data_IF_594448907100
#
_entry.id   IF_594448907100
#
_cell.length_a   1.000
_cell.length_b   1.000
_cell.length_c   1.000
_cell.angle_alpha   90.00
_cell.angle_beta   90.00
_cell.angle_gamma   90.00
#
_symmetry.space_group_name_H-M   'P 1'
#
loop_
_entity.id
_entity.type
_entity.pdbx_description
1 polymer ?
#
# COMPACT_ATOMS: atom_id res chain seq x y z
N UNK A 1 36.09 -15.82 -1.82
CA UNK A 1 36.99 -15.75 -3.17
C UNK A 1 36.19 -13.86 -3.60
N UNK A 2 37.73 -14.05 -5.07
CA UNK A 2 37.37 -12.51 -5.62
C UNK A 2 36.02 -12.39 -6.07
N UNK A 3 35.15 -13.32 -6.70
CA UNK A 3 33.78 -13.71 -6.74
C UNK A 3 32.64 -13.05 -6.08
N UNK A 4 32.77 -13.83 -4.82
CA UNK A 4 31.92 -13.40 -3.82
C UNK A 4 31.59 -11.96 -3.19
N UNK A 5 33.56 -11.32 -2.38
CA UNK A 5 33.28 -9.91 -3.06
C UNK A 5 33.32 -9.28 -3.43
N UNK A 6 33.15 -9.08 -4.65
CA UNK A 6 32.64 -8.51 -5.71
C UNK A 6 30.92 -8.13 -5.92
N UNK A 7 30.52 -9.57 -5.43
CA UNK A 7 29.06 -9.88 -5.37
C UNK A 7 29.19 -8.93 -4.14
N UNK A 8 29.16 -9.18 -2.92
CA UNK A 8 28.66 -8.48 -1.47
C UNK A 8 28.88 -6.75 -2.15
N UNK A 9 29.97 -6.49 -2.54
CA UNK A 9 29.96 -5.02 -2.71
C UNK A 9 29.17 -4.43 -3.78
N UNK A 10 28.46 -5.17 -4.92
CA UNK A 10 27.49 -4.70 -5.70
C UNK A 10 26.29 -4.83 -4.95
N UNK A 11 25.94 -6.04 -4.08
CA UNK A 11 25.07 -6.10 -3.69
C UNK A 11 24.82 -4.75 -2.34
N UNK A 12 25.78 -4.20 -1.75
CA UNK A 12 25.74 -3.16 -0.69
C UNK A 12 25.56 -1.90 -1.28
N UNK A 13 26.21 -1.83 -2.68
CA UNK A 13 26.13 -0.69 -3.38
C UNK A 13 24.27 -0.64 -4.03
N UNK A 14 24.21 -1.62 -4.42
CA UNK A 14 22.25 -1.49 -4.81
C UNK A 14 21.34 -1.41 -3.93
N UNK A 15 21.66 -2.01 -2.80
CA UNK A 15 21.27 -1.84 -1.26
C UNK A 15 20.91 -0.04 -1.12
N UNK A 16 22.09 0.66 -0.94
CA UNK A 16 22.33 1.38 -0.85
C UNK A 16 21.32 2.71 -1.54
N UNK A 17 21.82 2.19 -3.03
CA UNK A 17 21.20 3.21 -4.16
C UNK A 17 19.35 2.83 -4.19
N UNK A 18 19.13 1.91 -3.61
CA UNK A 18 17.65 1.18 -3.45
C UNK A 18 17.19 1.87 -2.20
N UNK A 19 18.03 1.65 -0.80
CA UNK A 19 17.69 2.66 0.29
C UNK A 19 17.47 4.32 0.38
N UNK A 20 18.14 4.47 -0.79
CA UNK A 20 18.07 6.03 -1.11
C UNK A 20 16.43 6.74 -1.69
N UNK A 21 16.44 5.57 -2.41
CA UNK A 21 15.52 5.84 -3.72
C UNK A 21 13.89 5.86 -3.07
N UNK A 22 14.32 4.76 -1.79
CA UNK A 22 13.41 4.31 -0.82
C UNK A 22 12.76 5.37 -0.32
N UNK A 23 13.52 6.37 0.09
CA UNK A 23 13.41 7.61 1.38
C UNK A 23 13.24 8.38 0.46
N UNK A 24 13.71 9.09 -0.57
CA UNK A 24 13.22 9.94 -1.57
C UNK A 24 11.72 9.55 -1.90
N UNK A 25 11.53 8.53 -2.09
CA UNK A 25 10.02 7.99 -2.43
C UNK A 25 9.17 8.09 -1.36
N UNK A 26 9.68 7.62 0.01
CA UNK A 26 8.97 7.94 0.94
C UNK A 26 8.46 9.07 1.50
N UNK A 27 9.77 10.33 1.18
CA UNK A 27 9.64 11.81 1.34
C UNK A 27 8.64 12.55 0.51
N UNK A 28 8.82 12.20 -0.81
CA UNK A 28 8.19 12.82 -2.42
C UNK A 28 7.02 12.29 -2.36
N UNK A 29 6.98 11.21 -2.41
CA UNK A 29 5.61 10.08 -2.78
C UNK A 29 4.75 9.38 -1.36
N UNK A 30 4.59 10.03 -0.69
CA UNK A 30 3.48 9.80 0.54
C UNK A 30 2.44 10.54 -0.34
N UNK A 31 1.42 9.70 -0.42
CA UNK A 31 -0.19 10.14 -0.76
C UNK A 31 -0.54 11.31 0.39
N UNK A 32 -1.45 12.50 -0.66
CA UNK A 32 -2.11 13.17 0.06
C UNK A 32 -3.52 12.33 0.39
N UNK A 33 -4.16 13.54 1.18
CA UNK A 33 -5.76 12.45 1.24
C UNK A 33 -6.15 13.11 0.00
N UNK A 34 -6.07 13.89 -0.65
CA UNK A 34 -6.79 13.88 -2.10
C UNK A 34 -6.51 12.77 -3.10
N UNK A 35 -4.99 12.45 -3.22
CA UNK A 35 -4.10 11.26 -3.65
C UNK A 35 -4.88 9.83 -3.25
N UNK A 36 -5.09 9.72 -1.70
CA UNK A 36 -5.81 8.17 -1.45
C UNK A 36 -6.78 8.20 -1.51
N UNK A 37 -7.95 9.35 -1.67
CA UNK A 37 -9.42 9.37 -2.32
C UNK A 37 -9.54 8.67 -3.79
N UNK A 38 -8.33 9.61 -4.55
CA UNK A 38 -8.77 9.04 -6.15
C UNK A 38 -8.15 7.51 -5.94
N UNK A 39 -6.98 7.54 -5.54
CA UNK A 39 -6.69 5.66 -5.83
C UNK A 39 -7.76 4.99 -5.68
N UNK A 40 -8.13 4.81 -3.97
CA UNK A 40 -9.92 4.08 -3.50
C UNK A 40 -10.46 3.97 -4.99
N UNK A 41 -10.72 5.43 -5.45
CA UNK A 41 -11.72 5.21 -6.49
C UNK A 41 -11.68 4.62 -8.02
N UNK A 42 -10.38 4.95 -8.08
CA UNK A 42 -10.17 4.34 -8.95
C UNK A 42 -10.23 2.95 -9.20
N UNK A 43 -9.83 2.18 -7.84
CA UNK A 43 -9.74 1.17 -7.81
C UNK A 43 -10.87 0.19 -7.50
N UNK A 44 -11.70 1.11 -6.62
CA UNK A 44 -13.12 0.72 -6.55
C UNK A 44 -14.30 0.75 -7.35
N UNK A 45 -13.89 1.44 -8.73
CA UNK A 45 -14.98 1.49 -9.71
C UNK A 45 -15.64 0.39 -10.21
N UNK A 46 -15.80 -1.13 -9.84
CA UNK A 46 -16.59 -1.61 -10.27
C UNK A 46 -17.49 -1.96 -8.98
N UNK A 47 -17.47 -1.30 -8.36
CA UNK A 47 -18.41 -1.67 -6.91
C UNK A 47 -18.84 -0.05 -6.85
N UNK A 48 -19.93 -0.74 -6.22
CA UNK A 48 -20.80 0.99 -5.36
C UNK A 48 -20.25 1.14 -4.21
N UNK A 49 -19.37 2.22 -3.94
CA UNK A 49 -19.16 2.78 -2.69
C UNK A 49 -19.85 4.12 -1.96
N UNK A 50 -21.04 4.06 -1.59
CA UNK A 50 -21.77 4.98 -0.68
C UNK A 50 -21.25 5.25 0.32
N UNK A 51 -21.03 6.48 0.96
CA UNK A 51 -21.97 7.18 2.28
C UNK A 51 -19.93 6.48 2.88
N UNK A 52 -18.62 6.68 1.81
CA UNK A 52 -17.44 6.76 2.59
C UNK A 52 -17.14 7.76 3.75
N UNK A 53 -16.52 7.06 4.65
CA UNK A 53 -16.28 7.97 5.72
C UNK A 53 -14.42 8.45 5.15
N UNK A 54 -14.80 9.34 4.61
CA UNK A 54 -13.01 8.86 4.12
C UNK A 54 -12.16 9.62 5.37
N UNK A 55 -12.27 10.21 6.08
CA UNK A 55 -11.27 10.15 7.10
C UNK A 55 -10.76 9.38 8.18
N UNK A 56 -11.75 8.38 8.04
CA UNK A 56 -11.58 6.76 8.84
C UNK A 56 -10.33 6.31 7.43
N UNK A 57 -10.63 6.58 6.44
CA UNK A 57 -10.03 5.72 5.23
C UNK A 57 -8.38 6.06 5.37
N UNK A 58 -8.48 8.00 5.16
CA UNK A 58 -7.52 8.29 5.10
C UNK A 58 -6.86 8.27 6.57
N UNK A 59 -7.31 8.26 7.71
CA UNK A 59 -6.84 7.55 8.77
C UNK A 59 -6.02 6.24 8.96
N UNK A 60 -6.86 4.84 8.32
CA UNK A 60 -6.21 4.09 7.94
C UNK A 60 -4.94 3.21 6.86
N UNK A 61 -5.11 4.41 5.85
CA UNK A 61 -4.31 4.83 4.78
C UNK A 61 -2.35 5.72 5.10
N UNK A 62 -2.69 6.44 6.43
CA UNK A 62 -1.54 6.68 6.79
C UNK A 62 -0.06 6.36 6.84
N UNK A 63 0.73 6.73 6.26
CA UNK A 63 1.76 5.59 6.23
C UNK A 63 2.19 4.55 4.92
N UNK A 64 1.33 4.67 4.05
CA UNK A 64 1.32 3.62 3.09
C UNK A 64 1.53 4.49 1.95
N UNK A 65 2.36 3.45 1.24
CA UNK A 65 2.27 4.26 -0.49
C UNK A 65 0.77 4.19 -1.50
N UNK A 66 1.14 5.31 -2.55
CA UNK A 66 -0.09 4.89 -3.32
C UNK A 66 -0.19 3.14 -3.56
N UNK A 67 0.77 2.46 -4.15
CA UNK A 67 0.79 1.22 -4.87
C UNK A 67 0.25 0.57 -3.39
N UNK A 68 0.34 0.51 -2.28
CA UNK A 68 0.05 -0.27 -1.03
C UNK A 68 -1.36 0.06 -0.75
N UNK A 69 -1.96 1.39 -0.73
CA UNK A 69 -3.27 1.65 -1.04
C UNK A 69 -3.98 0.91 -2.35
N UNK A 70 -3.49 1.57 -3.30
CA UNK A 70 -4.26 0.37 -4.49
C UNK A 70 -4.58 -0.91 -4.35
N UNK A 71 -3.35 -1.68 -3.73
CA UNK A 71 -3.16 -3.18 -3.05
C UNK A 71 -4.18 -3.16 -2.71
N UNK A 72 -4.87 -2.56 -1.23
CA UNK A 72 -5.63 -2.94 -0.72
C UNK A 72 -7.33 -3.06 -1.06
N UNK A 73 -7.20 -1.75 -1.86
CA UNK A 73 -8.70 -1.19 -2.71
C UNK A 73 -8.99 -2.89 -3.57
N UNK A 74 -7.90 -2.94 -4.14
CA UNK A 74 -8.11 -4.15 -5.80
C UNK A 74 -7.89 -5.52 -4.89
N UNK A 75 -7.92 -5.71 -3.42
CA UNK A 75 -8.25 -6.91 -2.32
C UNK A 75 -9.85 -6.86 -2.37
N UNK A 76 -9.94 -5.37 -2.16
CA UNK A 76 -11.86 -5.57 -1.49
C UNK A 76 -11.97 -5.65 -2.89
N UNK A 77 -12.11 -5.12 -4.10
CA UNK A 77 -12.84 -6.19 -5.48
C UNK A 77 -12.81 -7.62 -5.58
N UNK A 78 -11.72 -8.19 -5.59
CA UNK A 78 -11.52 -9.54 -5.55
C UNK A 78 -12.23 -10.22 -4.58
N UNK A 79 -12.11 -9.96 -3.49
CA UNK A 79 -13.25 -10.28 -2.53
C UNK A 79 -14.76 -10.12 -2.66
N UNK A 80 -14.98 -9.06 -3.07
CA UNK A 80 -16.44 -9.14 -3.62
C UNK A 80 -16.99 -9.40 -4.51
N UNK A 81 -15.61 -9.71 -5.53
CA UNK A 81 -16.24 -10.44 -6.65
C UNK A 81 -16.38 -12.15 -6.23
N UNK A 82 -15.24 -12.68 -5.63
CA UNK A 82 -15.57 -14.08 -5.40
C UNK A 82 -16.94 -14.03 -4.59
N UNK A 83 -17.59 -13.67 -3.88
CA UNK A 83 -18.33 -12.95 -2.77
C UNK A 83 -19.69 -12.98 -3.80
N UNK A 84 -19.89 -12.62 -4.74
CA UNK A 84 -20.73 -12.05 -6.25
C UNK A 84 -21.71 -10.87 -5.13
N UNK A 85 -20.27 -10.20 -4.80
CA UNK A 85 -21.28 -8.68 -3.76
C UNK A 85 -20.84 -7.52 -5.24
N UNK A 86 -21.76 -6.44 -5.38
CA UNK A 86 -21.58 -5.59 -5.94
C UNK A 86 -20.88 -4.25 -5.38
N UNK A 87 -21.09 -3.94 -3.97
CA UNK A 87 -20.94 -3.22 -3.45
C UNK A 87 -20.18 -3.38 -2.23
N UNK A 88 -19.37 -2.40 -1.46
CA UNK A 88 -18.57 -2.43 -0.54
C UNK A 88 -19.41 -1.29 0.82
N UNK A 89 -18.43 -1.39 1.56
CA UNK A 89 -18.44 -0.64 2.99
C UNK A 89 -17.19 0.26 3.09
N UNK A 90 -17.21 0.93 3.67
CA UNK A 90 -16.22 1.55 4.48
C UNK A 90 -14.64 0.82 5.51
N UNK A 91 -15.94 0.33 6.52
CA UNK A 91 -15.82 -0.89 7.32
C UNK A 91 -14.17 -1.87 6.48
N UNK A 92 -14.54 -2.45 5.55
CA UNK A 92 -14.33 -3.70 4.52
C UNK A 92 -12.58 -3.03 4.13
N UNK A 93 -12.68 -1.41 3.37
CA UNK A 93 -11.88 -0.59 3.04
C UNK A 93 -10.70 -0.71 4.01
N UNK A 94 -11.46 -0.18 5.34
CA UNK A 94 -10.52 0.43 6.35
C UNK A 94 -9.66 -1.01 6.91
N UNK A 95 -10.28 -2.07 6.80
CA UNK A 95 -9.99 -3.35 7.14
C UNK A 95 -8.82 -3.97 6.43
N UNK A 96 -8.92 -3.57 5.27
CA UNK A 96 -7.82 -3.97 4.01
C UNK A 96 -6.54 -3.07 4.29
N UNK A 97 -6.97 -2.05 4.47
CA UNK A 97 -5.70 -0.84 4.69
C UNK A 97 -5.33 -1.23 6.23
N UNK A 98 -5.64 -1.55 7.18
CA UNK A 98 -5.03 -2.13 8.43
C UNK A 98 -4.60 -3.14 8.11
N UNK A 99 -5.03 -3.99 7.67
CA UNK A 99 -3.92 -5.66 6.93
C UNK A 99 -2.38 -4.91 6.35
N UNK A 100 -2.35 -3.89 5.66
CA UNK A 100 -1.81 -3.65 5.19
C UNK A 100 -0.38 -3.02 5.95
N UNK A 101 -1.18 -1.97 6.93
CA UNK A 101 -0.10 -1.67 7.98
C UNK A 101 0.46 -2.55 8.84
N UNK A 102 -0.04 -3.65 8.98
CA UNK A 102 0.21 -4.40 10.10
C UNK A 102 1.27 -5.62 9.35
N UNK A 103 1.12 -5.72 8.05
CA UNK A 103 2.24 -6.54 7.49
C UNK A 103 3.10 -5.93 7.13
N UNK A 104 3.34 -4.60 6.87
CA UNK A 104 4.16 -3.35 6.87
C UNK A 104 5.11 -3.70 8.20
N UNK A 105 4.32 -3.71 9.31
CA UNK A 105 5.15 -3.42 10.92
C UNK A 105 5.99 -4.80 11.17
N UNK A 106 5.51 -5.89 10.99
CA UNK A 106 5.78 -7.19 10.56
C UNK A 106 7.40 -7.24 9.56
N UNK A 107 6.96 -6.73 8.36
CA UNK A 107 8.30 -6.98 7.72
C UNK A 107 9.66 -5.70 8.36
N UNK A 108 9.20 -4.69 8.96
CA UNK A 108 10.10 -3.86 9.51
C UNK A 108 11.00 -4.91 10.84
N UNK A 109 9.86 -5.24 11.48
CA UNK A 109 10.71 -5.83 12.71
C UNK A 109 11.67 -7.38 12.35
N UNK A 110 11.23 -7.97 11.08
CA UNK A 110 12.04 -8.97 10.80
C UNK A 110 13.49 -8.48 10.33
N UNK A 111 13.51 -7.28 9.38
CA UNK A 111 14.76 -6.59 9.58
C UNK A 111 15.36 -5.98 10.27
#
# INVERSE_FOLDING_TARGET
>A
SRIESRLDRLTELLDRALLRRFDDVLEFEMPTAAQIRAVIKANLKPLKFQRAAWAAIEQAARGLSQAEVARAANEVVKIAILEQRKQTTTQEVVAKLTERQAMRTVFAAKL
#
